data_IF_465111607615
#
_entry.id   IF_465111607615
#
_cell.length_a   1.000
_cell.length_b   1.000
_cell.length_c   1.000
_cell.angle_alpha   90.00
_cell.angle_beta   90.00
_cell.angle_gamma   90.00
#
_symmetry.space_group_name_H-M   'P 1'
#
loop_
_entity.id
_entity.type
_entity.pdbx_description
1 polymer ?
#
# COMPACT_ATOMS: atom_id res chain seq x y z
N UNK A 1 -28.80 19.87 0.42
CA UNK A 1 -27.95 20.78 -0.06
C UNK A 1 -27.26 20.15 -0.05
N UNK A 2 -26.14 20.40 -1.13
CA UNK A 2 -25.02 19.93 -1.88
C UNK A 2 -23.67 20.09 -0.71
N UNK A 3 -22.95 19.00 -0.57
CA UNK A 3 -21.86 18.69 0.43
C UNK A 3 -20.89 20.35 -0.70
N UNK A 4 -20.36 20.75 0.31
CA UNK A 4 -19.22 22.06 -0.18
C UNK A 4 -18.33 20.92 -1.03
N UNK A 5 -17.51 21.23 -1.83
CA UNK A 5 -16.41 20.25 -2.74
C UNK A 5 -15.24 20.12 -1.36
N UNK A 6 -15.32 20.67 -0.14
CA UNK A 6 -14.10 20.85 0.62
C UNK A 6 -14.56 19.25 1.85
N UNK A 7 -15.88 19.43 2.18
CA UNK A 7 -16.47 18.22 2.68
C UNK A 7 -16.45 17.26 2.03
N UNK A 8 -16.60 17.00 0.41
CA UNK A 8 -16.31 15.65 -0.84
C UNK A 8 -15.13 15.48 -0.56
N UNK A 9 -14.14 16.39 -0.69
CA UNK A 9 -12.44 15.79 -0.60
C UNK A 9 -12.47 15.10 0.66
N UNK A 10 -12.66 15.80 1.65
CA UNK A 10 -12.56 15.23 3.21
C UNK A 10 -13.43 13.75 3.21
N UNK A 11 -14.30 13.36 3.13
CA UNK A 11 -15.22 12.44 3.23
C UNK A 11 -14.51 11.34 2.25
N UNK A 12 -14.02 11.75 0.79
CA UNK A 12 -13.06 10.94 0.16
C UNK A 12 -11.66 10.51 0.43
N UNK A 13 -11.16 11.37 1.43
CA UNK A 13 -10.22 10.66 2.00
C UNK A 13 -10.02 10.01 3.28
N UNK A 14 -11.01 10.06 4.35
CA UNK A 14 -11.56 9.36 5.50
C UNK A 14 -12.05 7.52 4.75
N UNK A 15 -12.56 7.57 3.33
CA UNK A 15 -13.00 6.29 3.07
C UNK A 15 -11.84 5.86 2.38
N UNK A 16 -10.58 6.46 1.75
CA UNK A 16 -9.26 6.11 1.23
C UNK A 16 -8.51 5.12 2.29
N UNK A 17 -8.61 6.58 3.45
CA UNK A 17 -7.66 6.01 3.98
C UNK A 17 -7.91 4.51 5.28
N UNK A 18 -9.28 4.54 5.45
CA UNK A 18 -10.19 3.69 6.07
C UNK A 18 -9.81 2.38 4.62
N UNK A 19 -9.83 2.48 3.60
CA UNK A 19 -10.02 1.48 2.47
C UNK A 19 -8.36 0.81 2.75
N UNK A 20 -7.78 1.61 2.84
CA UNK A 20 -5.94 1.30 2.83
C UNK A 20 -5.85 0.72 4.03
N UNK A 21 -6.18 0.70 5.35
CA UNK A 21 -6.04 -0.51 6.40
C UNK A 21 -6.91 -1.34 6.51
N UNK A 22 -8.37 -1.57 5.83
CA UNK A 22 -8.81 -2.81 5.50
C UNK A 22 -8.26 -3.77 4.78
N UNK A 23 -7.51 -3.34 3.54
CA UNK A 23 -6.63 -3.85 2.41
C UNK A 23 -5.69 -4.56 3.04
N UNK A 24 -4.97 -4.16 3.85
CA UNK A 24 -3.66 -4.59 4.65
C UNK A 24 -4.03 -5.08 6.12
N UNK A 25 -5.03 -5.13 6.58
CA UNK A 25 -5.55 -6.28 7.74
C UNK A 25 -6.01 -7.26 7.32
N UNK A 26 -7.10 -7.44 6.21
CA UNK A 26 -8.02 -8.34 5.83
C UNK A 26 -7.95 -8.49 4.50
N UNK A 27 -7.03 -8.65 3.42
CA UNK A 27 -6.83 -8.25 2.28
C UNK A 27 -7.71 -7.71 1.70
N UNK A 28 -7.66 -7.82 -0.32
CA UNK A 28 -8.53 -6.76 -0.87
C UNK A 28 -9.95 -7.36 -1.30
N UNK A 29 -9.97 -8.84 -1.17
CA UNK A 29 -11.84 -8.92 -1.06
C UNK A 29 -12.49 -8.74 -0.20
N UNK A 30 -11.60 -8.07 1.34
CA UNK A 30 -12.77 -8.23 2.74
C UNK A 30 -13.39 -6.70 2.19
N UNK A 31 -12.64 -5.79 1.65
CA UNK A 31 -13.18 -4.72 1.37
C UNK A 31 -14.89 -4.48 0.99
N UNK A 32 -15.84 -4.18 1.48
CA UNK A 32 -17.16 -4.27 0.79
C UNK A 32 -17.09 -2.62 0.68
N UNK A 33 -18.03 -2.26 -0.15
CA UNK A 33 -18.69 -0.78 0.06
C UNK A 33 -19.64 -0.33 0.98
N UNK A 34 -21.02 -1.42 1.19
CA UNK A 34 -21.60 -1.14 2.42
C UNK A 34 -20.58 -0.85 3.78
N UNK A 35 -20.08 -2.15 4.00
CA UNK A 35 -19.01 -2.18 4.93
C UNK A 35 -18.25 -0.91 5.59
N UNK A 36 -17.45 -0.47 4.77
CA UNK A 36 -16.59 0.80 4.61
C UNK A 36 -17.36 2.02 4.52
N UNK A 37 -18.28 2.00 3.89
CA UNK A 37 -19.06 3.74 3.85
C UNK A 37 -19.51 3.56 5.44
N UNK A 38 -20.15 2.96 5.89
CA UNK A 38 -20.78 2.63 6.95
C UNK A 38 -19.89 2.91 8.30
N UNK A 39 -18.49 2.10 8.33
CA UNK A 39 -17.37 2.78 9.29
C UNK A 39 -16.92 4.28 9.00
N UNK A 40 -16.99 4.64 7.94
CA UNK A 40 -16.63 5.92 8.15
C UNK A 40 -18.11 7.31 8.12
N UNK A 41 -19.02 6.59 8.52
CA UNK A 41 -20.25 7.37 8.83
C UNK A 41 -21.01 7.25 7.69
N UNK A 42 -20.85 7.35 6.35
CA UNK A 42 -21.29 7.61 5.17
C UNK A 42 -22.69 6.76 4.81
N UNK A 43 -23.07 7.09 4.23
CA UNK A 43 -24.35 6.08 3.13
C UNK A 43 -23.60 4.93 1.93
N UNK A 44 -24.31 4.13 1.65
CA UNK A 44 -23.86 3.39 0.70
C UNK A 44 -24.26 4.10 -0.47
N UNK A 45 -25.12 4.72 -0.63
CA UNK A 45 -25.41 5.77 -2.09
C UNK A 45 -24.70 6.60 -2.16
N UNK A 46 -23.50 7.05 -1.29
CA UNK A 46 -22.71 8.09 -1.74
C UNK A 46 -21.46 7.60 -1.96
N UNK A 47 -21.07 6.41 -1.98
CA UNK A 47 -19.59 6.15 -2.64
C UNK A 47 -19.87 6.49 -3.93
N UNK A 48 -20.74 5.97 -4.75
CA UNK A 48 -20.42 6.46 -6.05
C UNK A 48 -19.96 8.29 -6.66
N UNK A 49 -20.38 8.63 -5.86
CA UNK A 49 -19.72 10.34 -5.57
C UNK A 49 -18.62 10.37 -5.15
N UNK A 50 -18.18 9.47 -4.71
CA UNK A 50 -16.52 9.77 -4.47
C UNK A 50 -15.51 8.73 -5.38
N UNK A 51 -15.90 7.20 -5.96
CA UNK A 51 -15.13 6.71 -6.43
C UNK A 51 -16.22 6.13 -7.60
N UNK A 52 -15.57 5.58 -8.94
CA UNK A 52 -16.60 5.58 -10.02
C UNK A 52 -16.39 3.57 -9.77
N UNK A 53 -15.99 3.06 -9.25
CA UNK A 53 -16.09 1.76 -9.02
C UNK A 53 -15.45 0.99 -7.68
N UNK A 54 -15.93 0.01 -7.42
CA UNK A 54 -15.37 -0.83 -5.99
C UNK A 54 -13.75 -1.34 -6.80
N UNK A 55 -13.56 -1.40 -7.97
CA UNK A 55 -12.04 -1.70 -8.93
C UNK A 55 -11.20 -0.91 -8.44
N UNK A 56 -11.82 0.68 -8.78
CA UNK A 56 -10.88 1.52 -8.75
C UNK A 56 -10.79 2.34 -7.23
N UNK A 57 -11.09 1.97 -6.59
CA UNK A 57 -11.35 2.21 -4.94
C UNK A 57 -9.97 1.07 -4.26
N UNK A 58 -10.06 0.15 -4.77
CA UNK A 58 -9.01 -1.03 -4.11
C UNK A 58 -7.91 -0.78 -4.94
N UNK A 59 -7.65 0.10 -5.84
CA UNK A 59 -6.34 0.00 -6.85
C UNK A 59 -5.75 1.54 -6.16
N UNK A 60 -6.95 2.31 -5.64
CA UNK A 60 -6.22 3.18 -4.75
C UNK A 60 -5.68 3.25 -3.50
N UNK A 61 -6.32 2.40 -2.75
CA UNK A 61 -6.43 1.80 -1.41
C UNK A 61 -4.96 1.21 -1.14
N UNK A 62 -4.74 0.27 -2.53
CA UNK A 62 -3.70 -0.75 -2.40
C UNK A 62 -2.20 0.58 -2.87
N UNK A 63 -2.42 1.50 -3.55
CA UNK A 63 -1.19 2.04 -3.88
C UNK A 63 -1.06 3.05 -2.56
N UNK A 64 -1.91 3.49 -2.30
CA UNK A 64 -2.15 4.17 -0.81
C UNK A 64 -0.97 3.59 0.52
N UNK A 65 -1.66 2.18 0.86
CA UNK A 65 -1.04 0.99 1.35
C UNK A 65 0.10 0.82 1.47
N UNK A 66 1.30 0.61 -0.06
CA UNK A 66 2.52 0.89 -0.79
C UNK A 66 3.13 1.82 -0.17
N UNK A 67 2.66 3.13 -0.15
CA UNK A 67 3.25 4.28 -0.28
C UNK A 67 3.26 4.71 1.22
N UNK A 68 2.59 3.92 2.22
CA UNK A 68 2.64 4.31 3.65
C UNK A 68 3.54 3.02 4.34
N UNK A 69 3.60 1.96 3.73
CA UNK A 69 4.10 0.93 4.54
C UNK A 69 5.66 1.24 4.00
N UNK A 70 5.89 1.60 2.26
CA UNK A 70 7.26 2.57 2.30
C UNK A 70 8.06 3.58 3.20
N UNK A 71 6.74 4.31 3.34
CA UNK A 71 7.22 5.70 4.67
C UNK A 71 8.21 5.09 5.74
N UNK A 72 6.96 4.15 6.48
CA UNK A 72 6.98 3.61 7.32
C UNK A 72 8.47 2.85 7.57
N UNK A 73 8.77 2.16 6.95
CA UNK A 73 9.82 1.75 6.46
C UNK A 73 11.20 2.42 6.66
N UNK A 74 11.18 3.46 5.31
CA UNK A 74 12.24 4.74 5.22
C UNK A 74 12.40 5.23 7.20
N UNK A 75 11.70 5.47 7.62
CA UNK A 75 11.31 6.48 8.95
C UNK A 75 11.37 7.63 8.23
N UNK A 76 11.17 8.58 9.42
CA UNK A 76 11.22 9.98 9.25
C UNK A 76 12.50 10.46 9.06
N UNK A 77 12.40 11.35 8.29
CA UNK A 77 13.78 12.58 7.80
C UNK A 77 15.04 12.62 6.96
N UNK A 78 15.11 10.52 5.93
CA UNK A 78 16.20 10.48 5.03
C UNK A 78 16.08 11.06 3.60
N UNK A 79 16.14 12.33 3.52
CA UNK A 79 16.23 12.33 2.02
C UNK A 79 18.27 12.26 1.46
N UNK A 80 18.62 11.27 2.31
CA UNK A 80 19.29 10.50 2.01
C UNK A 80 19.89 9.41 1.21
N UNK A 81 20.61 8.83 0.08
CA UNK A 81 20.58 7.82 -0.54
C UNK A 81 20.89 6.55 0.49
N UNK A 82 20.08 6.00 0.75
CA UNK A 82 20.20 4.59 1.99
C UNK A 82 21.20 3.51 1.60
N UNK A 83 22.06 3.48 2.52
CA UNK A 83 22.90 2.02 2.09
C UNK A 83 22.20 1.30 1.93
N UNK A 84 22.65 0.09 1.53
CA UNK A 84 21.87 -1.59 1.34
C UNK A 84 21.37 -2.07 2.99
N UNK A 85 22.62 -1.70 3.52
CA UNK A 85 22.34 -2.41 4.96
C UNK A 85 21.46 -1.52 5.58
N UNK A 86 21.09 -0.41 5.40
CA UNK A 86 20.16 0.18 6.11
C UNK A 86 18.69 0.09 5.43
N UNK A 87 18.56 -0.07 4.28
CA UNK A 87 17.23 -0.44 3.62
C UNK A 87 16.74 -1.77 4.55
N UNK A 88 17.53 -3.13 4.25
CA UNK A 88 17.30 -4.26 4.86
C UNK A 88 16.60 -4.15 6.19
N UNK A 89 17.47 -3.08 7.09
CA UNK A 89 17.12 -2.88 8.92
C UNK A 89 15.67 -2.49 8.91
N UNK A 90 15.69 -1.65 8.38
CA UNK A 90 14.62 -0.87 8.24
C UNK A 90 13.17 -1.67 7.76
N UNK A 91 13.51 -2.43 6.45
CA UNK A 91 12.45 -3.29 6.10
C UNK A 91 12.30 -4.27 6.63
N UNK A 92 13.06 -5.01 7.05
CA UNK A 92 13.44 -6.43 8.25
C UNK A 92 12.90 -5.80 9.73
N UNK A 93 12.10 -4.75 10.30
CA UNK A 93 12.28 -3.97 11.43
C UNK A 93 10.86 -5.05 11.89
N UNK A 94 10.98 -4.98 13.60
CA UNK A 94 9.67 -5.54 14.15
C UNK A 94 8.28 -4.80 14.07
N UNK A 95 8.58 -3.36 13.60
CA UNK A 95 7.48 -2.29 13.41
C UNK A 95 7.13 -2.42 12.14
N UNK A 96 7.82 -2.62 11.56
CA UNK A 96 7.65 -3.04 9.61
C UNK A 96 7.13 -4.50 9.34
N UNK A 97 6.78 -5.43 10.20
CA UNK A 97 6.91 -6.43 9.80
C UNK A 97 5.25 -7.04 11.05
N UNK A 98 5.13 -6.29 12.40
CA UNK A 98 4.42 -7.06 12.74
C UNK A 98 3.15 -5.73 12.94
N UNK A 99 3.06 -4.58 12.28
CA UNK A 99 2.13 -3.39 12.56
C UNK A 99 1.11 -3.80 11.35
N UNK A 100 0.10 -4.75 11.60
CA UNK A 100 -1.10 -5.32 10.76
C UNK A 100 -1.58 -4.54 10.03
N UNK A 101 -1.41 -3.29 10.32
CA UNK A 101 -2.98 -1.91 9.59
C UNK A 101 -1.39 -0.67 8.52
N UNK A 102 -0.43 -0.82 9.26
CA UNK A 102 0.42 0.13 8.58
C UNK A 102 2.10 -0.36 8.38
N UNK A 103 1.85 -1.96 8.22
CA UNK A 103 3.37 -2.74 7.70
C UNK A 103 3.68 -2.93 6.48
N UNK A 104 4.13 -3.96 5.71
CA UNK A 104 4.67 -4.16 4.59
C UNK A 104 3.20 -4.20 4.15
N UNK A 105 2.74 -3.54 3.06
CA UNK A 105 1.79 -4.01 1.90
C UNK A 105 2.06 -4.62 1.03
N UNK A 106 3.18 -4.85 0.77
CA UNK A 106 4.03 -5.90 -0.55
C UNK A 106 3.45 -7.01 0.00
N UNK A 107 4.13 -7.80 1.39
CA UNK A 107 4.13 -9.11 2.25
C UNK A 107 2.73 -9.55 2.47
N UNK A 108 1.93 -8.73 3.05
CA UNK A 108 0.70 -8.68 2.85
C UNK A 108 -0.53 -9.09 2.04
N UNK A 109 -0.10 -8.34 0.70
CA UNK A 109 -1.11 -8.67 -0.63
C UNK A 109 -0.65 -8.72 -1.83
N UNK A 110 0.79 -9.21 -1.59
CA UNK A 110 0.81 -10.03 -3.18
C UNK A 110 0.60 -11.21 -3.40
N UNK A 111 0.39 -12.03 -2.84
CA UNK A 111 -1.04 -13.12 -3.30
C UNK A 111 -2.26 -13.00 -3.16
N UNK A 112 -2.76 -11.46 -3.00
CA UNK A 112 -4.07 -11.11 -3.17
C UNK A 112 -4.35 -10.52 -4.54
N UNK A 113 -2.94 -9.70 -5.15
CA UNK A 113 -3.00 -8.95 -6.30
C UNK A 113 -2.83 -10.02 -7.26
N UNK A 114 -2.46 -10.85 -7.41
CA UNK A 114 -1.71 -12.09 -7.99
C UNK A 114 -3.29 -11.96 -8.85
N UNK A 115 -4.30 -12.51 -8.13
CA UNK A 115 -5.68 -12.84 -8.39
C UNK A 115 -6.73 -11.60 -8.69
N UNK A 116 -6.30 -10.43 -8.88
CA UNK A 116 -6.90 -8.90 -8.74
C UNK A 116 -7.10 -8.72 -9.88
N UNK A 117 -7.94 -7.62 -10.03
CA UNK A 117 -7.58 -6.92 -11.34
C UNK A 117 -6.60 -6.31 -12.13
N UNK A 118 -6.59 -6.13 -13.12
CA UNK A 118 -5.80 -5.32 -14.19
C UNK A 118 -5.13 -3.98 -13.05
N UNK A 119 -5.77 -2.78 -12.64
CA UNK A 119 -5.50 -2.12 -12.18
C UNK A 119 -4.36 -2.28 -10.39
N UNK A 120 -5.06 -3.10 -10.24
CA UNK A 120 -4.95 -3.28 -8.99
C UNK A 120 -3.32 -4.23 -9.35
N UNK A 121 -2.65 -4.96 -9.99
CA UNK A 121 -1.49 -5.56 -10.42
C UNK A 121 -0.48 -4.86 -11.12
N UNK A 122 -1.12 -3.61 -11.69
CA UNK A 122 -0.32 -2.49 -12.45
C UNK A 122 0.49 -1.68 -11.37
N UNK A 123 -0.85 -1.30 -10.29
CA UNK A 123 -0.26 -0.64 -8.89
C UNK A 123 1.07 -1.23 -8.31
N UNK A 124 0.86 -2.60 -7.84
CA UNK A 124 1.32 -3.52 -7.43
C UNK A 124 3.29 -3.90 -7.75
N UNK A 125 2.78 -3.88 -9.11
CA UNK A 125 4.08 -3.83 -10.49
C UNK A 125 4.88 -2.95 -10.59
N UNK A 126 4.19 -1.70 -10.37
CA UNK A 126 4.91 -0.41 -10.60
C UNK A 126 5.67 -0.31 -9.48
N UNK A 127 5.15 -0.68 -8.05
CA UNK A 127 5.54 0.05 -6.49
C UNK A 127 6.92 -1.53 -6.64
N UNK A 128 6.66 -2.21 -6.97
CA UNK A 128 7.59 -3.66 -6.62
C UNK A 128 8.86 -3.27 -7.86
N UNK A 129 8.55 -2.88 -9.22
CA UNK A 129 9.63 -2.10 -9.60
C UNK A 129 10.30 -1.13 -9.36
N UNK A 130 10.18 0.00 -8.82
CA UNK A 130 10.36 1.84 -8.06
C UNK A 130 11.25 0.54 -6.75
N UNK A 131 10.65 -0.40 -5.99
CA UNK A 131 11.54 -0.91 -4.75
C UNK A 131 12.81 -1.64 -5.55
N UNK A 132 12.47 -2.27 -6.56
CA UNK A 132 13.80 -2.89 -7.05
C UNK A 132 14.83 -2.32 -7.62
N UNK A 133 14.57 -0.86 -7.98
CA UNK A 133 15.46 0.15 -8.35
C UNK A 133 15.99 1.01 -7.34
N UNK A 134 15.49 1.35 -6.64
CA UNK A 134 16.08 1.69 -5.38
C UNK A 134 16.98 0.96 -4.52
N UNK A 135 16.92 -0.17 -4.55
CA UNK A 135 17.76 -1.76 -4.10
C UNK A 135 18.94 -1.54 -5.00
N UNK A 136 18.83 -2.00 -6.44
CA UNK A 136 19.63 -1.58 -7.51
C UNK A 136 20.66 -0.50 -7.19
N UNK A 137 20.35 0.92 -6.82
CA UNK A 137 21.31 1.94 -6.80
C UNK A 137 21.85 2.02 -5.35
N UNK A 138 21.82 1.65 -4.44
CA UNK A 138 22.27 1.30 -3.27
C UNK A 138 23.05 0.07 -3.39
N UNK A 139 23.05 -0.97 -4.28
CA UNK A 139 23.65 -1.95 -4.55
C UNK A 139 24.87 -1.14 -5.65
N UNK A 140 24.86 -0.39 -6.28
CA UNK A 140 25.83 -0.14 -6.93
C UNK A 140 25.59 -0.16 -8.46
N UNK A 141 24.14 -0.72 -9.13
CA UNK A 141 23.56 -0.69 -9.96
C UNK A 141 23.44 -2.39 -10.29
N UNK A 142 23.98 -3.35 -9.55
CA UNK A 142 23.64 -4.48 -9.63
C UNK A 142 22.27 -4.67 -9.37
N UNK A 143 21.46 -5.29 -10.43
CA UNK A 143 19.82 -5.52 -10.50
C UNK A 143 19.77 -6.21 -10.63
N UNK A 144 20.26 -7.37 -10.49
CA UNK A 144 19.76 -8.93 -10.26
C UNK A 144 20.03 -9.68 -8.93
N UNK A 145 21.28 -8.64 -8.17
CA UNK A 145 21.16 -9.27 -6.81
C UNK A 145 20.11 -8.38 -6.24
N UNK A 146 20.05 -7.04 -6.54
CA UNK A 146 18.75 -6.35 -6.19
C UNK A 146 17.01 -7.44 -5.90
N UNK A 147 16.86 -7.64 -7.08
CA UNK A 147 16.24 -8.71 -7.29
C UNK A 147 15.99 -9.74 -6.68
N UNK A 148 16.95 -10.62 -6.13
CA UNK A 148 17.31 -11.85 -4.58
C UNK A 148 17.17 -11.17 -3.99
N UNK A 149 17.61 -10.21 -3.59
CA UNK A 149 17.14 -9.06 -2.28
C UNK A 149 15.91 -8.95 -1.69
N UNK A 150 15.31 -8.06 -2.66
CA UNK A 150 13.88 -7.61 -2.99
C UNK A 150 13.31 -8.76 -2.48
N UNK A 151 13.25 -10.22 -3.48
CA UNK A 151 12.50 -11.08 -3.13
C UNK A 151 12.70 -11.70 -1.65
N UNK A 152 13.75 -11.57 -1.47
CA UNK A 152 14.43 -12.17 0.57
C UNK A 152 13.71 -11.60 0.95
N UNK A 153 13.57 -9.76 1.30
CA UNK A 153 12.56 -9.17 2.31
C UNK A 153 11.76 -9.63 2.00
N UNK A 154 10.85 -9.51 0.96
CA UNK A 154 9.22 -9.54 0.92
C UNK A 154 9.21 -11.19 1.36
N UNK A 155 10.00 -12.25 1.22
CA UNK A 155 9.67 -13.78 1.65
C UNK A 155 9.89 -13.49 2.92
N UNK A 156 10.84 -12.87 3.59
CA UNK A 156 11.24 -13.26 5.45
C UNK A 156 9.63 -12.24 6.00
N UNK A 157 9.11 -11.54 5.44
CA UNK A 157 8.21 -10.38 6.19
C UNK A 157 6.75 -11.43 6.27
N UNK A 158 6.86 -12.15 4.77
CA UNK A 158 5.69 -13.24 4.71
C UNK A 158 5.30 -14.92 5.59
N UNK A 159 6.18 -15.23 5.98
CA UNK A 159 6.91 -16.02 6.76
C UNK A 159 6.39 -16.15 8.26
#
# INVERSE_FOLDING_TARGET
>A
MGHSQAEKAENRERILAEASRQVRRDGLESVGVGTLMKSVGLTHGGFYGHFESRSALLAEALERALLEGEANAKGQGSDRPQSFAHIVRSYLSRTHRDARESGCAIAALVSDVARADTSSREVMTDHIETFIATVTEALGGDEERAIVAVSAMVGALAL
#
